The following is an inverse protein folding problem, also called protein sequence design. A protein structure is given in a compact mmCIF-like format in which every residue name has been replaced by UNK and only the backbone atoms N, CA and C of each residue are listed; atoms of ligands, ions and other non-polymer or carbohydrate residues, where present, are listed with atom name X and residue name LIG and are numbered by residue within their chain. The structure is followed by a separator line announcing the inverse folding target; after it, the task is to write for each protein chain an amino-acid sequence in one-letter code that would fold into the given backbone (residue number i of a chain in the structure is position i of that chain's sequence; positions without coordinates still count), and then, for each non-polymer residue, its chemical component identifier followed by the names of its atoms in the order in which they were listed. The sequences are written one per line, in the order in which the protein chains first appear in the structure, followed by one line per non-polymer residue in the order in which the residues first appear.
data_IF_545484349406
#
_entry.id   IF_545484349406
#
_cell.length_a   1.000
_cell.length_b   1.000
_cell.length_c   1.000
_cell.angle_alpha   90.00
_cell.angle_beta   90.00
_cell.angle_gamma   90.00
#
_symmetry.space_group_name_H-M   'P 1'
#
loop_
_entity.id
_entity.type
_entity.pdbx_description
1 polymer ?
#
# COMPACT_ATOMS: atom_id res chain seq x y z
N UNK A 1 -21.08 13.54 -12.45
CA UNK A 1 -21.18 14.10 -10.79
C UNK A 1 -21.54 12.41 -10.64
N UNK A 2 -22.55 11.55 -11.32
CA UNK A 2 -22.93 10.05 -10.65
C UNK A 2 -21.45 9.10 -10.74
N UNK A 3 -20.60 9.46 -11.44
CA UNK A 3 -19.23 8.26 -12.19
C UNK A 3 -18.22 8.58 -10.45
N UNK A 4 -18.19 9.55 -10.38
CA UNK A 4 -17.33 9.86 -9.18
C UNK A 4 -17.73 9.30 -7.76
N UNK A 5 -18.98 9.48 -7.48
CA UNK A 5 -19.80 8.59 -6.65
C UNK A 5 -19.87 7.42 -6.33
N UNK A 6 -19.74 6.66 -7.43
CA UNK A 6 -19.16 5.23 -7.59
C UNK A 6 -17.88 4.72 -7.91
N UNK A 7 -16.92 5.73 -8.04
CA UNK A 7 -15.54 5.62 -7.24
C UNK A 7 -15.33 5.43 -5.87
N UNK A 8 -16.11 6.10 -4.94
CA UNK A 8 -16.08 6.42 -4.00
C UNK A 8 -16.64 5.04 -2.85
N UNK A 9 -17.94 4.79 -3.59
CA UNK A 9 -19.12 3.65 -2.59
C UNK A 9 -18.20 2.63 -3.40
N UNK A 10 -18.49 1.96 -4.56
CA UNK A 10 -18.17 0.15 -4.87
C UNK A 10 -17.01 0.01 -5.49
N UNK A 11 -16.27 0.74 -5.95
CA UNK A 11 -14.68 0.43 -6.53
C UNK A 11 -13.63 0.21 -5.29
N UNK A 12 -13.22 1.64 -4.07
CA UNK A 12 -12.49 1.82 -2.86
C UNK A 12 -13.02 0.73 -2.02
N UNK A 13 -14.19 0.67 -2.03
CA UNK A 13 -14.63 -0.01 -0.45
C UNK A 13 -14.57 -1.95 -1.31
N UNK A 14 -15.04 -2.11 -1.94
CA UNK A 14 -14.78 -3.31 -2.58
C UNK A 14 -13.74 -3.87 -3.20
N UNK A 15 -12.84 -3.21 -3.14
CA UNK A 15 -11.12 -3.64 -3.40
C UNK A 15 -10.55 -4.54 -2.51
N UNK A 16 -9.74 -5.89 -2.96
CA UNK A 16 -9.02 -6.57 -2.24
C UNK A 16 -8.12 -6.07 -1.29
N UNK A 17 -7.48 -4.91 -2.00
CA UNK A 17 -6.34 -4.26 -1.52
C UNK A 17 -6.57 -3.66 -0.44
N UNK A 18 -7.65 -2.70 -0.92
CA UNK A 18 -8.06 -1.76 0.85
C UNK A 18 -8.83 -2.98 1.87
N UNK A 19 -9.50 -3.87 1.75
CA UNK A 19 -9.89 -4.85 2.58
C UNK A 19 -8.90 -5.55 3.03
N UNK A 20 -7.77 -5.99 2.40
CA UNK A 20 -6.44 -6.62 3.36
C UNK A 20 -5.65 -5.10 4.12
N UNK A 21 -5.65 -4.32 3.68
CA UNK A 21 -5.00 -3.21 4.34
C UNK A 21 -6.10 -2.78 5.41
N UNK A 22 -7.47 -3.23 5.22
CA UNK A 22 -8.45 -2.38 6.70
C UNK A 22 -8.18 -3.77 7.79
N UNK A 23 -8.35 -5.22 7.17
CA UNK A 23 -8.16 -5.78 8.38
C UNK A 23 -6.45 -5.96 8.90
N UNK A 24 -5.61 -5.56 8.12
CA UNK A 24 -4.45 -5.42 8.79
C UNK A 24 -4.58 -4.18 9.82
N UNK A 25 -5.00 -3.14 9.56
CA UNK A 25 -5.23 -2.39 10.94
C UNK A 25 -6.03 -2.80 11.93
N UNK A 26 -7.17 -3.40 11.76
CA UNK A 26 -8.03 -4.03 12.44
C UNK A 26 -7.16 -4.88 13.45
N UNK A 27 -6.70 -5.81 13.11
CA UNK A 27 -5.90 -6.23 13.50
C UNK A 27 -4.82 -5.91 14.54
N UNK A 28 -4.01 -5.10 14.12
CA UNK A 28 -3.34 -3.65 14.95
C UNK A 28 -3.95 -3.26 15.93
N UNK A 29 -5.04 -2.62 15.92
CA UNK A 29 -6.11 -2.51 16.69
C UNK A 29 -6.07 -3.70 18.14
N UNK A 30 -6.56 -4.44 17.45
CA UNK A 30 -6.67 -5.63 18.64
C UNK A 30 -5.59 -5.78 19.54
N UNK A 31 -4.64 -6.13 18.52
CA UNK A 31 -3.37 -6.00 19.32
C UNK A 31 -3.19 -4.68 20.21
N UNK A 32 -3.52 -3.75 20.03
CA UNK A 32 -3.36 -2.63 21.16
C UNK A 32 -4.29 -2.67 21.93
N UNK A 33 -5.43 -3.45 21.79
CA UNK A 33 -6.44 -3.50 23.09
C UNK A 33 -5.92 -4.93 24.00
N UNK A 34 -5.55 -5.73 23.26
CA UNK A 34 -4.43 -7.24 23.55
C UNK A 34 -3.38 -6.90 25.00
N UNK A 35 -2.84 -5.57 24.42
CA UNK A 35 -1.63 -5.58 25.21
C UNK A 35 -2.16 -4.17 26.37
N UNK A 36 -3.11 -3.52 26.59
CA UNK A 36 -3.65 -3.41 27.84
C UNK A 36 -4.17 -4.10 28.46
N UNK A 37 -4.28 -5.68 28.34
CA UNK A 37 -5.04 -6.32 29.36
C UNK A 37 -3.73 -6.92 30.47
N UNK A 38 -2.24 -6.15 29.90
CA UNK A 38 -1.34 -6.13 31.41
C UNK A 38 -1.79 -5.33 32.49
N UNK A 39 -2.52 -4.32 32.40
CA UNK A 39 -3.23 -3.46 33.31
C UNK A 39 -4.48 -4.46 34.72
N UNK A 40 -5.49 -5.58 33.80
CA UNK A 40 -6.11 -5.68 34.35
C UNK A 40 -5.21 -7.36 35.30
N UNK A 41 -6.01 -7.84 36.24
CA UNK A 41 -5.62 -8.95 37.03
C UNK A 41 -6.13 -10.04 36.17
N UNK A 42 -4.78 -11.29 35.64
CA UNK A 42 -4.83 -12.47 35.36
C UNK A 42 -5.22 -13.35 36.31
N UNK A 43 -6.27 -14.13 35.69
CA UNK A 43 -6.89 -14.97 36.65
C UNK A 43 -6.55 -16.50 36.06
N UNK A 44 -5.87 -17.52 36.72
CA UNK A 44 -5.71 -18.45 36.02
C UNK A 44 -5.59 -19.58 36.96
N UNK A 45 -6.34 -20.52 36.79
CA UNK A 45 -7.33 -21.65 37.07
C UNK A 45 -6.20 -23.40 36.97
N UNK A 46 -4.99 -24.13 37.98
CA UNK A 46 -4.63 -24.59 37.87
C UNK A 46 -5.44 -26.22 38.39
N UNK A 47 -5.70 -27.41 37.93
CA UNK A 47 -5.48 -28.66 38.82
C UNK A 47 -4.87 -29.20 38.23
N UNK A 48 -4.27 -30.31 39.36
CA UNK A 48 -3.09 -31.49 38.62
C UNK A 48 -3.38 -32.02 39.87
N UNK A 49 -2.55 -33.25 39.34
CA UNK A 49 -2.16 -34.77 40.86
C UNK A 49 -0.85 -34.20 40.59
N UNK A 50 -0.50 -33.80 42.38
CA UNK A 50 0.71 -33.88 42.74
C UNK A 50 1.05 -34.76 43.45
N UNK A 51 2.40 -35.38 43.25
CA UNK A 51 3.12 -36.81 43.79
C UNK A 51 4.28 -36.10 44.60
N UNK A 52 4.42 -36.05 46.06
CA UNK A 52 5.62 -35.31 46.56
C UNK A 52 6.27 -36.73 47.81
N UNK A 53 7.36 -36.89 47.15
CA UNK A 53 8.12 -37.61 48.68
C UNK A 53 9.11 -37.11 49.40
N UNK A 54 8.48 -36.45 50.85
CA UNK A 54 9.46 -36.29 51.43
C UNK A 54 10.29 -37.59 52.68
N UNK A 55 11.58 -36.92 52.41
CA UNK A 55 12.45 -37.77 53.51
C UNK A 55 13.50 -36.93 53.74
N UNK A 56 12.84 -36.78 55.23
CA UNK A 56 13.22 -36.42 56.62
C UNK A 56 13.65 -37.21 57.22
N UNK A 57 14.96 -36.81 58.35
CA UNK A 57 15.50 -37.33 59.12
C UNK A 57 14.57 -37.42 60.29
N UNK A 58 14.09 -38.50 60.97
CA UNK A 58 13.49 -38.52 62.11
C UNK A 58 13.73 -37.46 63.06
N UNK A 59 12.75 -36.77 63.71
CA UNK A 59 12.90 -35.99 65.17
C UNK A 59 12.47 -36.67 66.30
N UNK A 60 13.42 -37.12 67.23
CA UNK A 60 12.86 -37.69 68.18
C UNK A 60 13.92 -39.06 68.92
N UNK A 61 13.05 -39.57 69.57
CA UNK A 61 13.56 -40.78 70.56
C UNK A 61 14.04 -42.52 69.23
N UNK A 62 14.08 -41.74 68.03
CA UNK A 62 14.25 -42.94 67.16
C UNK A 62 15.73 -43.13 66.86
N UNK A 63 16.29 -44.52 66.36
CA UNK A 63 17.84 -44.64 66.16
C UNK A 63 17.95 -43.67 65.45
N UNK A 64 19.41 -43.10 65.64
CA UNK A 64 20.59 -41.93 64.64
C UNK A 64 20.21 -43.03 63.09
N UNK A 65 19.81 -42.31 61.97
CA UNK A 65 19.64 -42.83 60.70
C UNK A 65 18.77 -43.50 60.29
N UNK A 66 17.53 -42.88 61.17
CA UNK A 66 15.84 -43.82 60.52
C UNK A 66 15.35 -42.19 59.59
N UNK A 67 15.21 -42.66 58.61
CA UNK A 67 14.79 -41.82 57.57
C UNK A 67 13.23 -42.15 57.37
N UNK A 68 12.54 -41.20 57.90
CA UNK A 68 10.88 -41.01 57.59
C UNK A 68 10.40 -40.56 56.04
N UNK A 69 9.87 -42.04 55.53
CA UNK A 69 9.48 -41.55 53.91
C UNK A 69 7.70 -41.41 54.10
N UNK A 70 7.47 -40.17 53.87
CA UNK A 70 6.28 -38.98 53.85
C UNK A 70 5.74 -39.15 52.31
N UNK A 71 5.35 -40.21 51.32
CA UNK A 71 4.58 -39.76 50.26
C UNK A 71 3.38 -39.93 50.10
N UNK A 72 3.09 -38.30 49.33
CA UNK A 72 1.89 -37.74 49.51
C UNK A 72 1.03 -37.58 48.34
N UNK A 73 0.30 -38.47 47.70
CA UNK A 73 -0.72 -37.98 46.42
C UNK A 73 -1.64 -37.56 46.33
N UNK A 74 -2.19 -36.39 45.60
CA UNK A 74 -3.33 -36.33 45.49
C UNK A 74 -3.22 -35.03 44.50
N UNK A 75 -5.19 -34.08 44.45
CA UNK A 75 -5.41 -33.50 43.54
C UNK A 75 -5.03 -32.19 44.69
N UNK A 76 -4.14 -31.56 43.57
CA UNK A 76 -3.94 -30.05 43.91
C UNK A 76 -5.40 -29.07 42.53
N UNK A 77 -6.06 -28.17 43.12
CA UNK A 77 -6.72 -27.66 42.78
C UNK A 77 -6.11 -25.53 43.53
N UNK A 78 -5.72 -24.62 42.38
CA UNK A 78 -5.55 -23.55 42.94
C UNK A 78 -6.09 -22.75 41.72
N UNK A 79 -6.78 -21.31 42.07
CA UNK A 79 -6.93 -20.50 41.43
C UNK A 79 -5.92 -19.11 42.09
N UNK A 80 -5.51 -18.43 41.35
CA UNK A 80 -4.26 -17.66 41.05
C UNK A 80 -4.95 -16.41 40.55
N UNK A 81 -4.42 -15.39 41.12
CA UNK A 81 -4.65 -14.08 40.41
C UNK A 81 -3.42 -12.86 40.79
N UNK A 82 -2.92 -13.00 39.60
CA UNK A 82 -1.79 -12.21 39.18
C UNK A 82 -1.94 -10.77 38.81
N UNK A 83 -1.53 -9.64 39.69
CA UNK A 83 -1.93 -8.40 38.81
C UNK A 83 -0.06 -7.41 38.77
N UNK A 84 0.59 -6.57 38.26
CA UNK A 84 1.19 -6.09 37.94
C UNK A 84 0.94 -4.81 38.47
N UNK A 85 2.00 -4.15 39.33
CA UNK A 85 1.07 -3.21 39.90
C UNK A 85 2.36 -2.33 39.41
N UNK A 86 3.57 -2.32 39.04
CA UNK A 86 4.57 -1.50 38.95
C UNK A 86 6.11 -2.08 37.92
N UNK A 87 6.35 -1.74 37.05
CA UNK A 87 7.03 -2.32 36.13
C UNK A 87 8.22 -0.95 35.34
N UNK A 88 8.09 -0.11 36.28
CA UNK A 88 9.30 1.21 35.37
C UNK A 88 9.12 1.45 34.19
N UNK A 89 7.67 1.39 33.57
CA UNK A 89 7.25 1.86 32.42
C UNK A 89 7.60 0.61 31.15
N UNK A 90 7.75 -0.35 31.87
CA UNK A 90 8.00 -1.68 30.69
C UNK A 90 6.57 -1.89 29.85
N UNK A 91 5.31 -2.19 30.75
CA UNK A 91 3.83 -2.21 29.99
C UNK A 91 3.74 -0.87 29.11
N UNK A 92 3.91 0.29 29.93
CA UNK A 92 3.09 1.42 29.35
C UNK A 92 4.39 1.85 27.67
N UNK A 93 5.46 1.47 27.48
CA UNK A 93 6.59 1.19 26.18
C UNK A 93 6.13 0.24 25.57
N UNK A 94 5.40 -1.10 25.56
CA UNK A 94 4.88 -1.88 24.64
C UNK A 94 3.35 -1.39 24.25
N UNK A 95 2.73 -0.66 25.52
CA UNK A 95 1.34 -0.36 24.68
C UNK A 95 1.58 1.16 23.91
N UNK A 96 2.65 1.83 23.77
CA UNK A 96 2.93 3.06 23.14
C UNK A 96 3.52 2.51 21.67
N UNK A 97 4.49 1.45 21.81
CA UNK A 97 4.57 0.74 20.41
C UNK A 97 3.55 -0.06 19.86
N UNK A 98 2.34 -0.57 20.59
CA UNK A 98 1.40 -1.58 19.74
C UNK A 98 0.73 0.41 19.07
N UNK A 99 0.38 1.08 20.15
CA UNK A 99 -0.17 2.43 19.44
C UNK A 99 0.29 2.69 18.63
N UNK A 100 1.76 2.97 18.09
CA UNK A 100 2.37 3.35 16.98
C UNK A 100 2.23 2.82 16.31
N UNK A 101 2.12 1.17 16.16
CA UNK A 101 2.27 0.27 15.03
C UNK A 101 0.66 0.40 14.84
N UNK A 102 -0.19 0.21 15.44
CA UNK A 102 -1.51 0.62 14.77
C UNK A 102 -2.21 1.59 14.21
N UNK A 103 -1.17 3.04 14.26
CA UNK A 103 -1.14 4.06 13.78
C UNK A 103 -0.36 4.05 12.53
N UNK A 104 0.44 3.25 12.13
CA UNK A 104 1.44 3.10 10.81
C UNK A 104 0.02 1.98 10.01
N UNK A 105 0.05 0.77 10.81
CA UNK A 105 -1.43 0.20 10.09
C UNK A 105 -2.14 0.92 9.11
N UNK A 106 -2.96 2.37 10.09
CA UNK A 106 -4.16 3.08 9.64
C UNK A 106 -3.89 4.15 8.27
N UNK A 107 -2.14 4.47 8.69
CA UNK A 107 -1.52 5.03 7.09
C UNK A 107 -0.97 3.93 6.20
N UNK A 108 -1.04 2.90 6.43
CA UNK A 108 -0.74 2.41 5.51
C UNK A 108 -2.24 1.48 4.49
N UNK A 109 -3.21 1.62 5.26
CA UNK A 109 -4.49 1.80 4.96
C UNK A 109 -4.58 3.25 3.87
N UNK A 110 -4.75 4.33 4.32
CA UNK A 110 -4.55 5.15 3.96
C UNK A 110 -4.11 5.19 2.06
N UNK A 111 -2.41 5.08 2.44
CA UNK A 111 -1.64 4.28 1.38
C UNK A 111 -2.64 3.64 0.04
N UNK A 112 -2.93 2.37 0.79
CA UNK A 112 -3.62 1.66 -0.11
C UNK A 112 -4.56 2.10 -1.02
N UNK A 113 -5.32 2.98 -0.24
CA UNK A 113 -6.56 3.79 -0.60
C UNK A 113 -5.99 4.64 -2.06
N UNK A 114 -4.97 5.46 -1.68
CA UNK A 114 -4.29 6.35 -2.40
C UNK A 114 -3.89 5.60 -3.85
N UNK A 115 -3.49 4.77 -3.69
CA UNK A 115 -2.74 3.61 -4.77
C UNK A 115 -3.78 2.85 -5.44
N UNK A 116 -5.06 2.68 -5.22
CA UNK A 116 -6.21 1.87 -5.69
C UNK A 116 -6.72 3.64 -6.32
N UNK A 117 -7.18 4.33 -6.14
CA UNK A 117 -7.85 5.52 -6.78
C UNK A 117 -6.57 6.05 -7.64
N UNK A 118 -5.09 6.25 -7.75
CA UNK A 118 -4.53 5.99 -8.34
C UNK A 118 -4.31 5.06 -9.80
N UNK A 119 -4.67 4.48 -9.57
CA UNK A 119 -4.60 2.97 -10.98
C UNK A 119 -6.40 2.73 -11.26
N UNK A 120 -7.04 3.28 -10.41
CA UNK A 120 -8.60 3.59 -11.10
C UNK A 120 -8.28 4.67 -11.91
N UNK A 121 -7.76 5.98 -11.67
CA UNK A 121 -7.74 6.62 -12.77
C UNK A 121 -6.51 6.60 -14.28
N UNK A 122 -5.81 5.93 -13.91
CA UNK A 122 -4.86 5.81 -15.03
C UNK A 122 -5.12 4.61 -15.99
N UNK A 123 -5.84 3.94 -15.40
CA UNK A 123 -6.56 3.31 -16.04
C UNK A 123 -7.61 3.80 -17.11
N UNK A 124 -8.54 4.36 -15.93
CA UNK A 124 -9.32 5.48 -17.52
C UNK A 124 -8.75 6.19 -18.27
N UNK A 125 -7.67 6.61 -18.31
CA UNK A 125 -7.05 7.98 -18.51
C UNK A 125 -6.09 7.38 -20.18
N UNK A 126 -5.91 5.74 -19.43
CA UNK A 126 -5.17 5.36 -20.58
C UNK A 126 -5.97 4.69 -21.50
N UNK A 127 -7.04 4.33 -21.13
CA UNK A 127 -8.13 3.73 -21.84
C UNK A 127 -8.51 4.66 -23.10
N UNK A 128 -8.86 5.76 -22.58
CA UNK A 128 -9.00 6.91 -23.46
C UNK A 128 -7.86 7.31 -24.61
N UNK A 129 -6.63 7.30 -24.17
CA UNK A 129 -5.08 7.33 -24.73
C UNK A 129 -5.41 6.32 -25.72
N UNK A 130 -5.60 5.15 -25.15
CA UNK A 130 -5.65 3.85 -26.27
C UNK A 130 -6.46 3.87 -27.61
N UNK A 131 -8.55 4.36 -27.58
CA UNK A 131 -8.68 4.96 -27.83
C UNK A 131 -8.48 5.63 -28.91
N UNK A 132 -8.27 7.12 -28.33
CA UNK A 132 -7.52 7.62 -29.52
C UNK A 132 -6.78 7.24 -30.63
N UNK A 133 -5.36 6.47 -30.20
CA UNK A 133 -4.31 6.16 -31.26
C UNK A 133 -5.02 5.51 -31.89
N UNK A 134 -6.22 4.03 -31.39
CA UNK A 134 -6.61 3.27 -32.75
C UNK A 134 -7.42 3.86 -33.00
N UNK A 135 -8.23 4.73 -33.04
CA UNK A 135 -9.38 6.00 -33.91
C UNK A 135 -8.22 6.80 -34.74
N UNK A 136 -7.36 6.98 -34.81
CA UNK A 136 -6.41 7.75 -35.56
C UNK A 136 -5.83 6.72 -36.77
N UNK A 137 -5.21 5.69 -36.40
CA UNK A 137 -4.77 4.58 -37.24
C UNK A 137 -5.42 4.20 -38.27
N UNK A 138 -6.74 3.61 -37.65
CA UNK A 138 -8.56 3.47 -38.20
C UNK A 138 -8.45 4.52 -38.97
N UNK A 139 -8.29 5.84 -38.98
CA UNK A 139 -8.93 7.09 -39.76
C UNK A 139 -7.53 6.96 -40.97
N UNK A 140 -6.38 7.04 -40.61
CA UNK A 140 -5.28 6.82 -41.48
C UNK A 140 -5.40 5.58 -42.34
N UNK A 141 -5.36 4.25 -41.81
CA UNK A 141 -5.65 3.54 -42.79
C UNK A 141 -7.02 3.47 -44.17
N UNK A 142 -7.64 3.98 -42.95
CA UNK A 142 -9.06 4.16 -44.10
C UNK A 142 -8.36 5.50 -45.44
N UNK A 143 -7.88 6.21 -45.19
CA UNK A 143 -7.42 7.18 -45.66
C UNK A 143 -6.77 6.35 -47.02
N UNK A 144 -5.54 5.71 -46.68
CA UNK A 144 -4.28 5.10 -47.55
C UNK A 144 -5.19 3.98 -48.58
N UNK A 145 -6.60 3.21 -47.93
CA UNK A 145 -7.06 2.23 -48.65
C UNK A 145 -7.48 3.64 -49.63
N UNK A 146 -7.94 4.29 -49.68
CA UNK A 146 -8.96 5.14 -50.67
C UNK A 146 -8.25 5.53 -51.88
N UNK A 147 -6.33 6.56 -51.42
CA UNK A 147 -5.13 7.03 -52.23
C UNK A 147 -5.48 5.97 -52.93
N UNK A 148 -4.66 4.50 -52.11
CA UNK A 148 -4.60 3.56 -53.18
C UNK A 148 -5.52 3.06 -54.45
N UNK A 149 -6.90 2.75 -54.39
CA UNK A 149 -7.79 2.42 -54.56
C UNK A 149 -7.77 3.79 -56.46
N UNK A 150 -8.27 5.09 -55.77
CA UNK A 150 -8.00 6.26 -56.44
C UNK A 150 -6.36 6.18 -57.70
N UNK A 151 -5.33 5.55 -57.01
CA UNK A 151 -4.19 5.53 -57.89
C UNK A 151 -4.07 4.66 -58.63
N UNK A 152 -4.86 3.44 -58.36
CA UNK A 152 -4.91 2.21 -59.39
C UNK A 152 -5.83 2.57 -60.48
N UNK A 153 -6.98 3.36 -60.33
CA UNK A 153 -7.87 3.79 -61.58
C UNK A 153 -6.63 4.75 -62.46
N UNK A 154 -5.80 5.48 -61.93
CA UNK A 154 -4.90 6.33 -62.31
C UNK A 154 -3.90 6.16 -63.10
N UNK A 155 -3.38 4.94 -62.64
CA UNK A 155 -2.20 3.53 -63.79
C UNK A 155 -3.20 3.07 -64.63
N UNK A 156 -4.73 2.74 -64.43
CA UNK A 156 -5.26 1.87 -65.26
C UNK A 156 -5.39 2.29 -66.39
N UNK A 157 -5.51 3.63 -66.31
CA UNK A 157 -6.16 5.20 -67.45
C UNK A 157 -4.70 5.38 -68.32
N UNK A 158 -3.59 4.87 -67.79
CA UNK A 158 -2.23 5.59 -68.25
C UNK A 158 -1.59 7.00 -67.48
N UNK A 159 -2.69 7.69 -66.84
CA UNK A 159 -1.95 8.67 -66.07
C UNK A 159 -1.45 8.62 -65.27
N UNK A 160 -0.78 7.33 -64.12
CA UNK A 160 0.18 7.12 -63.22
C UNK A 160 1.03 6.41 -63.36
N UNK A 161 2.16 6.27 -62.44
CA UNK A 161 3.22 5.72 -62.66
C UNK A 161 2.74 4.38 -61.51
N UNK A 162 3.75 2.89 -61.98
CA UNK A 162 3.56 1.71 -61.41
C UNK A 162 4.18 2.20 -60.48
N UNK A 163 5.53 2.65 -59.94
CA UNK A 163 5.69 3.26 -58.89
C UNK A 163 5.20 3.76 -57.79
N UNK A 164 4.69 5.19 -57.75
CA UNK A 164 3.44 5.62 -57.06
C UNK A 164 2.39 4.79 -56.54
N UNK A 165 1.98 3.42 -57.39
CA UNK A 165 1.35 2.56 -56.91
C UNK A 165 1.45 1.47 -55.80
N UNK A 166 3.22 1.20 -55.99
CA UNK A 166 3.67 0.22 -55.30
C UNK A 166 4.15 1.06 -54.14
N UNK A 167 4.61 2.30 -54.41
CA UNK A 167 4.53 3.11 -52.67
C UNK A 167 3.35 3.24 -51.70
N UNK A 168 2.13 3.45 -52.57
CA UNK A 168 1.30 3.89 -51.91
C UNK A 168 0.69 2.28 -50.97
N UNK A 169 0.67 1.14 -52.05
CA UNK A 169 0.76 0.02 -51.39
C UNK A 169 1.31 -0.21 -50.34
N UNK A 170 2.40 -0.27 -50.25
CA UNK A 170 3.23 -0.49 -49.18
C UNK A 170 2.47 0.71 -47.95
N UNK A 171 2.37 1.80 -48.19
CA UNK A 171 1.79 2.76 -47.03
C UNK A 171 0.93 2.09 -46.58
N UNK A 172 -0.20 1.66 -47.51
CA UNK A 172 -1.25 1.50 -47.09
C UNK A 172 -1.04 -0.13 -45.93
N UNK A 173 -0.41 -0.64 -46.44
CA UNK A 173 -0.21 -2.58 -45.45
C UNK A 173 0.84 -1.95 -44.36
N UNK A 174 1.54 -1.06 -44.23
CA UNK A 174 2.27 -0.23 -43.21
C UNK A 174 1.09 0.17 -41.67
N UNK A 175 0.12 1.26 -42.22
CA UNK A 175 -0.98 1.37 -41.53
C UNK A 175 -2.21 0.55 -41.14
N UNK A 176 -2.27 -0.27 -42.12
CA UNK A 176 -2.91 -1.75 -41.87
C UNK A 176 -2.41 -2.34 -40.64
N UNK A 177 -1.19 -2.37 -40.41
CA UNK A 177 -0.44 -3.15 -39.87
C UNK A 177 -0.35 -2.51 -38.29
N UNK A 178 -0.51 -0.97 -38.29
CA UNK A 178 -0.67 -0.22 -37.16
C UNK A 178 -2.02 -0.21 -36.75
N UNK A 179 -3.16 -0.15 -37.40
CA UNK A 179 -4.32 -0.38 -36.79
C UNK A 179 -4.46 -1.65 -36.11
N UNK A 180 -4.22 -2.45 -36.90
CA UNK A 180 -4.15 -4.09 -36.12
C UNK A 180 -3.41 -4.29 -34.62
N UNK A 181 -2.24 -3.64 -34.55
CA UNK A 181 -1.38 -3.29 -33.29
C UNK A 181 -2.29 -2.05 -32.46
N UNK A 182 -2.55 -1.21 -32.54
CA UNK A 182 -3.77 -0.16 -31.96
C UNK A 182 -4.69 -0.93 -31.36
N UNK A 183 -5.42 -1.70 -32.26
CA UNK A 183 -6.40 -2.20 -31.86
C UNK A 183 -5.89 -2.98 -30.69
N UNK A 184 -4.89 -4.20 -30.81
CA UNK A 184 -4.66 -5.10 -29.55
C UNK A 184 -4.36 -4.26 -28.27
N UNK A 185 -3.70 -2.58 -28.71
CA UNK A 185 -3.16 -1.88 -27.48
C UNK A 185 -4.52 -1.63 -26.84
N UNK A 186 -5.72 -1.15 -27.51
CA UNK A 186 -6.89 -0.80 -27.11
C UNK A 186 -7.81 -2.15 -26.10
N UNK A 187 -8.00 -3.54 -27.02
CA UNK A 187 -8.10 -4.43 -26.16
C UNK A 187 -7.41 -4.64 -24.64
N UNK A 188 -6.41 -4.15 -24.63
CA UNK A 188 -5.21 -4.78 -23.58
C UNK A 188 -5.86 -3.10 -22.57
N UNK A 189 -5.69 -2.36 -23.16
CA UNK A 189 -6.65 -1.23 -21.94
C UNK A 189 -7.75 -1.38 -22.05
N UNK A 190 -8.94 -2.08 -22.16
CA UNK A 190 -10.10 -2.94 -22.23
C UNK A 190 -10.19 -3.75 -21.08
N UNK A 191 -9.46 -4.53 -21.20
CA UNK A 191 -8.92 -5.38 -19.96
C UNK A 191 -8.75 -4.73 -18.91
N UNK A 192 -7.71 -4.29 -18.57
CA UNK A 192 -7.36 -3.51 -17.29
C UNK A 192 -8.30 -2.54 -16.90
N UNK A 193 -8.66 -1.61 -17.84
CA UNK A 193 -9.93 -1.29 -17.39
C UNK A 193 -10.98 -1.96 -16.90
N UNK A 194 -11.54 -2.67 -17.31
CA UNK A 194 -12.85 -3.84 -16.61
C UNK A 194 -11.73 -4.64 -15.53
N UNK A 195 -11.09 -4.71 -15.26
CA UNK A 195 -9.67 -5.42 -13.69
C UNK A 195 -10.27 -4.41 -13.04
N UNK A 196 -9.96 -2.98 -13.31
CA UNK A 196 -9.55 -2.45 -11.91
C UNK A 196 -11.32 -1.50 -11.79
N UNK A 197 -11.88 -1.13 -12.99
CA UNK A 197 -13.39 -0.70 -12.44
C UNK A 197 -14.43 -1.73 -12.74
N UNK A 198 -14.37 -3.06 -12.88
CA UNK A 198 -15.53 -4.38 -12.76
C UNK A 198 -16.69 -4.20 -13.60
N UNK A 199 -16.84 -2.91 -14.61
CA UNK A 199 -17.92 -3.02 -15.51
C UNK A 199 -17.08 -2.70 -16.88
N UNK A 200 -18.16 -3.04 -18.19
CA UNK A 200 -17.41 -2.38 -19.00
C UNK A 200 -17.60 -1.03 -19.38
N UNK A 201 -16.70 -0.29 -20.30
CA UNK A 201 -16.54 1.01 -20.60
C UNK A 201 -18.00 0.86 -22.16
N UNK A 202 -18.69 1.69 -21.58
CA UNK A 202 -19.47 2.39 -22.54
C UNK A 202 -18.91 3.77 -23.37
N UNK A 203 -19.27 3.92 -24.61
CA UNK A 203 -18.82 5.18 -25.03
C UNK A 203 -17.58 6.29 -24.79
N UNK A 204 -16.14 4.90 -24.98
CA UNK A 204 -15.10 5.62 -24.76
C UNK A 204 -14.80 6.92 -25.03
N UNK A 205 -15.16 7.39 -26.51
CA UNK A 205 -14.60 8.49 -27.30
C UNK A 205 -15.02 9.75 -26.21
N UNK A 206 -16.34 9.48 -25.19
CA UNK A 206 -16.94 10.62 -24.87
C UNK A 206 -17.00 10.31 -23.19
N UNK A 207 -16.15 9.48 -23.08
CA UNK A 207 -15.90 9.55 -21.46
C UNK A 207 -15.71 11.06 -20.64
N UNK A 208 -16.07 11.65 -19.72
CA UNK A 208 -15.50 12.81 -18.83
C UNK A 208 -14.46 12.27 -18.52
N UNK A 209 -13.39 13.27 -17.66
CA UNK A 209 -12.46 13.18 -17.11
C UNK A 209 -12.67 13.30 -15.58
N UNK A 210 -11.92 12.03 -15.38
CA UNK A 210 -12.19 10.96 -14.35
C UNK A 210 -12.78 12.20 -12.62
N UNK A 211 -11.94 13.44 -12.51
CA UNK A 211 -11.63 14.69 -11.40
C UNK A 211 -11.41 15.37 -12.05
N UNK A 212 -12.49 16.54 -12.72
CA UNK A 212 -12.02 17.56 -13.05
C UNK A 212 -12.00 18.73 -12.19
N UNK A 213 -12.38 18.91 -11.54
CA UNK A 213 -12.41 20.19 -10.43
C UNK A 213 -11.73 20.11 -8.65
N UNK A 214 -11.27 18.91 -8.87
CA UNK A 214 -10.50 18.52 -7.05
C UNK A 214 -9.32 19.28 -7.03
N UNK A 215 -8.46 19.39 -8.55
CA UNK A 215 -7.30 20.02 -8.50
C UNK A 215 -7.16 21.60 -8.40
N UNK A 216 -7.59 22.28 -7.72
CA UNK A 216 -8.00 23.60 -7.95
C UNK A 216 -6.45 24.69 -7.25
N UNK A 217 -5.21 24.07 -6.73
CA UNK A 217 -4.47 24.69 -7.18
C UNK A 217 -3.29 23.46 -7.46
N UNK A 218 -2.45 24.24 -8.24
CA UNK A 218 -1.22 23.40 -8.86
C UNK A 218 -0.03 23.97 -7.49
N UNK A 219 0.87 22.93 -7.03
CA UNK A 219 1.74 23.34 -5.94
C UNK A 219 2.61 23.93 -6.47
N UNK A 220 3.25 24.86 -5.95
CA UNK A 220 4.77 25.85 -6.11
C UNK A 220 5.75 24.98 -6.10
N UNK A 221 6.31 24.98 -7.00
CA UNK A 221 8.15 23.89 -7.11
C UNK A 221 8.66 24.36 -5.59
N UNK A 222 8.35 25.16 -4.75
CA UNK A 222 9.03 25.22 -3.54
C UNK A 222 8.27 24.58 -2.30
N UNK A 223 7.11 23.62 -2.59
CA UNK A 223 6.29 23.40 -1.83
C UNK A 223 6.77 21.95 -0.83
N UNK A 224 6.88 22.25 0.14
CA UNK A 224 7.21 20.89 0.96
C UNK A 224 6.64 19.88 1.22
N UNK A 225 6.96 19.03 1.15
CA UNK A 225 6.32 17.52 0.89
C UNK A 225 5.96 17.03 2.21
N UNK A 226 5.40 17.69 3.20
CA UNK A 226 5.34 17.23 4.62
C UNK A 226 4.36 16.04 5.13
N UNK A 227 3.17 15.93 4.14
CA UNK A 227 2.01 15.45 4.56
C UNK A 227 2.24 13.89 3.51
N UNK A 228 2.69 13.78 2.91
CA UNK A 228 3.10 12.15 2.38
C UNK A 228 2.92 11.19 3.11
N UNK A 229 2.27 10.41 2.63
CA UNK A 229 1.64 8.96 3.30
C UNK A 229 2.74 7.91 3.97
N UNK A 230 3.61 8.11 2.83
CA UNK A 230 4.98 7.59 2.75
C UNK A 230 6.06 7.92 4.24
N UNK A 231 5.94 9.08 4.35
CA UNK A 231 6.83 9.68 5.25
C UNK A 231 6.42 9.49 6.32
N UNK A 232 4.49 9.51 6.50
CA UNK A 232 3.53 9.39 8.05
C UNK A 232 4.07 7.71 8.05
N UNK A 233 4.23 6.96 6.87
CA UNK A 233 4.62 5.43 7.96
C UNK A 233 6.11 5.30 8.13
N UNK A 234 6.92 5.86 7.26
CA UNK A 234 8.66 5.95 7.67
C UNK A 234 8.88 6.61 9.61
N UNK A 235 8.04 8.01 9.31
CA UNK A 235 7.96 8.26 11.05
C UNK A 235 7.63 7.57 12.13
N UNK A 236 6.52 6.47 11.75
CA UNK A 236 5.95 5.69 13.15
C UNK A 236 6.97 4.12 13.08
N UNK A 237 7.91 4.48 12.34
CA UNK A 237 9.21 3.42 12.59
C UNK A 237 10.03 3.87 13.04
N UNK A 238 10.28 5.18 13.22
CA UNK A 238 11.30 5.95 14.29
C UNK A 238 10.14 5.96 15.72
N UNK A 239 9.22 6.18 15.59
CA UNK A 239 8.35 5.83 16.90
C UNK A 239 8.43 4.35 17.38
N UNK A 240 7.92 3.62 16.74
CA UNK A 240 8.28 2.07 17.22
C UNK A 240 9.46 1.85 17.65
N UNK A 241 10.45 2.02 16.95
CA UNK A 241 11.45 1.69 17.22
C UNK A 241 12.22 2.40 18.72
N UNK A 242 11.80 4.18 18.84
CA UNK A 242 12.26 4.44 19.98
C UNK A 242 11.31 3.78 21.21
N UNK A 243 10.05 3.53 21.08
CA UNK A 243 9.23 2.81 21.93
C UNK A 243 9.74 0.96 22.79
N UNK A 244 10.47 0.89 21.61
CA UNK A 244 11.42 -0.82 21.77
C UNK A 244 12.51 -0.39 22.75
N UNK A 245 13.00 0.81 22.43
CA UNK A 245 14.69 1.47 23.07
C UNK A 245 14.00 1.57 24.68
N UNK A 246 12.98 2.47 24.83
CA UNK A 246 12.65 2.36 26.47
C UNK A 246 12.06 1.17 26.49
N UNK A 247 11.47 0.27 26.39
CA UNK A 247 10.97 -1.15 27.17
C UNK A 247 12.31 -1.42 26.96
N UNK A 248 13.62 -1.65 26.68
CA UNK A 248 14.89 -1.89 26.98
C UNK A 248 15.58 -1.56 27.80
N UNK A 249 15.48 -0.38 28.07
CA UNK A 249 15.54 0.39 29.17
C UNK A 249 15.13 0.39 30.47
N UNK A 250 13.77 0.03 30.12
CA UNK A 250 12.82 -0.59 31.26
C UNK A 250 13.55 -2.05 32.05
N UNK A 251 14.11 -2.77 31.30
CA UNK A 251 14.34 -4.02 31.65
C UNK A 251 15.84 -4.44 32.77
N UNK A 252 16.37 -2.58 32.89
CA UNK A 252 17.19 -2.69 34.12
C UNK A 252 16.58 -2.15 35.55
N UNK A 253 15.23 -2.17 35.33
CA UNK A 253 14.42 -1.34 36.85
C UNK A 253 14.00 -2.59 37.17
N UNK A 254 13.64 -2.53 38.46
CA UNK A 254 12.13 -3.41 39.14
C UNK A 254 11.44 -3.50 38.74
N UNK A 255 10.70 -4.42 39.03
CA UNK A 255 9.38 -4.57 38.69
C UNK A 255 8.70 -5.13 40.22
N UNK A 256 7.20 -4.65 40.43
CA UNK A 256 6.43 -4.94 41.61
C UNK A 256 5.28 -5.68 41.00
N UNK A 257 4.72 -7.14 41.07
CA UNK A 257 3.70 -7.67 41.08
C UNK A 257 3.14 -8.56 42.45
N UNK A 258 1.78 -8.29 42.39
CA UNK A 258 0.64 -8.92 43.61
C UNK A 258 0.43 -9.80 42.84
N UNK A 259 -0.01 -11.05 43.77
CA UNK A 259 -0.29 -12.25 43.55
C UNK A 259 -1.38 -12.34 44.97
N UNK A 260 -2.33 -13.05 44.62
CA UNK A 260 -3.44 -13.49 45.35
C UNK A 260 -3.49 -15.04 44.94
N UNK A 261 -3.33 -16.05 46.06
CA UNK A 261 -3.49 -17.68 45.70
C UNK A 261 -4.16 -18.01 46.96
N UNK A 262 -5.83 -19.03 46.20
CA UNK A 262 -6.20 -20.23 46.90
C UNK A 262 -5.72 -21.60 46.57
N UNK A 263 -5.36 -22.57 47.37
CA UNK A 263 -5.55 -23.80 46.97
C UNK A 263 -5.77 -24.33 48.02
N UNK A 264 -6.12 -25.52 47.38
CA UNK A 264 -6.97 -26.64 48.00
C UNK A 264 -6.18 -27.96 47.66
N UNK A 265 -6.09 -28.86 48.53
CA UNK A 265 -5.24 -30.42 47.96
C UNK A 265 -5.66 -31.04 49.21
N UNK A 266 -6.09 -32.07 47.77
CA UNK A 266 -6.98 -33.47 48.38
C UNK A 266 -5.89 -34.34 48.49
N UNK A 267 -5.80 -35.11 49.54
CA UNK A 267 -4.42 -36.33 49.49
C UNK A 267 -4.40 -37.27 50.72
N UNK A 268 -4.57 -38.49 50.53
CA UNK A 268 -4.29 -39.44 51.46
C UNK A 268 -2.66 -39.62 51.49
N UNK A 269 -1.89 -39.23 53.04
CA UNK A 269 -0.76 -39.67 53.55
C UNK A 269 -0.48 -40.95 53.55
N UNK A 270 0.39 -41.72 52.16
CA UNK A 270 0.68 -43.19 52.85
C UNK A 270 2.05 -43.26 53.36
N UNK A 271 1.64 -43.89 54.90
CA UNK A 271 3.06 -43.47 55.40
C UNK A 271 2.45 -43.47 56.87
N UNK A 272 2.24 -44.47 57.78
CA UNK A 272 2.24 -44.41 59.14
C UNK A 272 1.16 -43.77 60.42
N UNK A 273 0.21 -44.27 60.57
CA UNK A 273 -0.10 -43.76 62.13
C UNK A 273 -1.24 -42.26 62.37
N UNK A 274 -1.37 -42.11 61.30
CA UNK A 274 -2.54 -40.57 62.00
C UNK A 274 -3.34 -40.76 60.61
N UNK A 275 -4.60 -40.94 60.74
CA UNK A 275 -5.68 -41.10 59.45
C UNK A 275 -6.23 -39.73 59.31
N UNK A 276 -5.94 -38.83 59.47
CA UNK A 276 -6.39 -37.19 59.17
C UNK A 276 -6.52 -36.93 57.79
N UNK A 277 -7.80 -37.29 57.39
CA UNK A 277 -7.56 -36.91 55.80
C UNK A 277 -8.02 -35.53 56.09
N UNK A 278 -6.75 -34.75 55.94
CA UNK A 278 -6.96 -33.12 55.91
C UNK A 278 -6.64 -32.68 54.39
N UNK A 279 -7.78 -32.47 54.62
CA UNK A 279 -7.98 -30.78 53.33
C UNK A 279 -7.16 -30.10 53.35
N UNK A 280 -5.90 -29.62 53.14
CA UNK A 280 -5.12 -28.32 53.23
C UNK A 280 -6.03 -27.42 52.29
N UNK A 281 -6.58 -26.63 53.17
CA UNK A 281 -6.85 -25.18 52.12
C UNK A 281 -5.81 -24.18 52.55
N UNK A 282 -4.91 -23.38 51.62
CA UNK A 282 -3.89 -22.69 51.74
C UNK A 282 -4.67 -20.82 51.05
N UNK A 283 -4.56 -20.11 51.93
CA UNK A 283 -5.02 -18.49 51.39
C UNK A 283 -3.70 -17.97 51.67
N UNK A 284 -2.76 -17.28 50.35
CA UNK A 284 -1.41 -16.84 50.29
C UNK A 284 -1.92 -15.46 49.34
N UNK A 285 -1.29 -14.31 50.32
CA UNK A 285 -1.55 -12.87 49.55
C UNK A 285 0.20 -12.46 49.43
N UNK A 286 0.71 -12.43 48.40
CA UNK A 286 1.90 -11.85 48.05
C UNK A 286 2.46 -10.79 47.32
N UNK A 287 3.08 -9.82 47.55
CA UNK A 287 3.62 -8.51 46.97
C UNK A 287 5.32 -8.85 46.56
N UNK A 288 5.57 -8.83 45.97
CA UNK A 288 6.57 -9.33 44.63
C UNK A 288 7.80 -8.57 44.13
N UNK A 289 8.60 -8.08 44.72
CA UNK A 289 9.56 -7.21 43.93
C UNK A 289 11.02 -8.02 43.18
N UNK A 290 10.54 -7.85 41.73
CA UNK A 290 11.93 -8.60 41.04
C UNK A 290 12.63 -7.61 40.54
N UNK A 291 14.26 -7.94 40.75
CA UNK A 291 15.00 -7.09 40.10
C UNK A 291 16.20 -7.88 39.44
N UNK A 292 16.47 -7.90 38.12
CA UNK A 292 17.31 -8.61 37.44
C UNK A 292 18.69 -7.90 37.65
N UNK A 293 19.85 -7.27 38.70
CA UNK A 293 20.87 -6.79 38.91
C UNK A 293 21.48 -7.38 38.11
N UNK A 294 21.67 -8.87 37.72
CA UNK A 294 23.01 -9.58 36.59
C UNK A 294 22.32 -10.18 35.77
N UNK A 295 22.46 -9.95 34.60
CA UNK A 295 21.56 -11.23 33.28
C UNK A 295 23.11 -11.67 32.51
N UNK A 296 24.23 -11.75 32.41
CA UNK A 296 24.85 -12.08 31.73
C UNK A 296 25.35 -11.18 30.54
N UNK A 297 25.15 -9.61 31.29
CA UNK A 297 25.15 -8.78 30.19
C UNK A 297 23.90 -8.62 28.73
N UNK A 298 23.21 -9.71 28.95
CA UNK A 298 22.16 -9.59 28.16
C UNK A 298 21.09 -8.31 27.93
N UNK A 299 20.82 -7.49 28.94
CA UNK A 299 20.05 -6.52 28.95
C UNK A 299 20.81 -4.97 28.03
N UNK A 300 22.18 -5.41 28.63
CA UNK A 300 23.18 -4.30 27.74
C UNK A 300 23.40 -4.55 26.48
N UNK A 301 23.35 -5.43 25.89
CA UNK A 301 23.30 -5.52 24.46
C UNK A 301 22.04 -5.58 23.44
N UNK A 302 21.16 -6.09 24.03
CA UNK A 302 19.38 -5.63 23.43
C UNK A 302 19.54 -4.10 23.85
N UNK A 303 19.72 -3.49 24.72
CA UNK A 303 19.65 -2.34 24.85
C UNK A 303 20.62 -1.40 23.84
N UNK A 304 21.79 -1.82 23.29
CA UNK A 304 22.69 -1.30 22.46
C UNK A 304 21.90 -1.73 20.67
N UNK A 305 21.72 -2.76 20.82
CA UNK A 305 21.37 -3.34 19.96
C UNK A 305 19.60 -2.47 19.50
N UNK A 306 18.52 -2.06 20.18
CA UNK A 306 17.56 -1.60 19.72
C UNK A 306 18.09 0.31 20.02
N UNK A 307 19.02 0.55 20.70
CA UNK A 307 19.63 1.79 20.26
C UNK A 307 20.18 2.03 18.49
N UNK A 308 20.90 0.90 18.28
CA UNK A 308 21.49 0.86 16.66
C UNK A 308 20.04 0.75 15.76
N UNK A 309 19.00 0.14 16.33
CA UNK A 309 18.17 -0.04 15.49
C UNK A 309 16.94 1.51 15.02
N UNK A 310 17.12 2.25 16.44
CA UNK A 310 16.66 3.53 16.44
C UNK A 310 16.92 4.20 15.24
N UNK A 311 18.32 4.25 15.60
CA UNK A 311 19.46 5.34 14.64
C UNK A 311 19.28 4.60 12.96
N UNK A 312 19.35 3.45 12.33
CA UNK A 312 18.60 3.08 11.65
C UNK A 312 17.32 2.93 11.19
N UNK A 313 16.31 3.46 11.86
CA UNK A 313 15.49 3.74 11.79
C UNK A 313 15.11 5.78 11.20
N UNK A 314 15.72 6.38 11.60
CA UNK A 314 16.30 7.86 11.66
C UNK A 314 17.05 7.66 10.32
N UNK A 315 17.96 7.04 9.88
CA UNK A 315 18.45 7.28 8.67
C UNK A 315 17.50 6.96 7.48
N UNK A 316 16.85 5.65 7.38
CA UNK A 316 15.82 5.26 6.53
C UNK A 316 14.36 6.35 6.74
N UNK A 317 14.17 7.20 7.51
CA UNK A 317 13.57 8.31 7.38
C UNK A 317 14.03 9.71 6.61
N UNK A 318 15.55 9.61 7.17
CA UNK A 318 16.25 10.96 5.90
C UNK A 318 16.18 10.18 4.78
N UNK A 319 16.39 8.92 4.51
CA UNK A 319 16.24 8.72 2.94
C UNK A 319 14.96 8.48 2.04
N UNK A 320 13.95 8.31 2.71
CA UNK A 320 12.87 8.39 2.33
C UNK A 320 12.38 9.78 2.08
N UNK A 321 12.42 10.59 3.27
CA UNK A 321 12.18 12.18 3.24
C UNK A 321 13.12 12.59 1.69
N UNK A 322 14.55 12.38 1.48
CA UNK A 322 15.48 12.68 0.64
C UNK A 322 14.64 12.62 -0.84
N UNK A 323 14.04 10.46 -1.06
CA UNK A 323 13.56 9.97 -2.07
C UNK A 323 12.22 10.74 -2.50
N UNK A 324 11.14 11.03 -1.26
CA UNK A 324 10.32 12.01 -1.74
C UNK A 324 10.40 12.93 -2.27
N UNK A 325 11.22 13.88 -1.65
CA UNK A 325 11.71 15.44 -2.20
C UNK A 325 12.32 15.21 -3.77
N UNK A 326 13.21 14.33 -4.33
CA UNK A 326 13.48 13.62 -5.25
C UNK A 326 12.46 13.58 -6.30
N UNK A 327 11.27 13.02 -5.90
CA UNK A 327 10.17 12.29 -6.80
C UNK A 327 9.55 13.52 -7.17
N UNK A 328 9.18 14.49 -6.01
CA UNK A 328 7.95 15.63 -6.24
C UNK A 328 9.06 16.27 -7.27
N UNK A 329 10.23 16.28 -7.53
CA UNK A 329 11.09 17.56 -8.29
C UNK A 329 10.56 17.15 -9.63
N UNK A 330 11.25 15.75 -9.69
CA UNK A 330 11.04 14.88 -10.73
C UNK A 330 9.69 15.33 -11.60
N UNK A 331 8.57 14.82 -10.83
CA UNK A 331 6.74 14.61 -11.04
C UNK A 331 6.74 16.28 -11.40
N UNK A 332 6.91 17.55 -10.80
CA UNK A 332 7.11 18.82 -10.98
C UNK A 332 7.86 19.00 -12.65
N UNK A 333 9.38 18.96 -12.70
CA UNK A 333 9.69 18.91 -13.66
C UNK A 333 8.81 18.26 -14.85
N UNK A 334 8.64 17.12 -15.07
CA UNK A 334 7.69 16.65 -15.69
C UNK A 334 6.02 17.09 -16.31
N UNK A 335 5.51 17.81 -14.75
CA UNK A 335 4.13 18.07 -15.52
C UNK A 335 4.89 19.57 -15.78
N UNK A 336 5.59 20.50 -15.85
CA UNK A 336 6.10 21.51 -16.27
C UNK A 336 6.73 21.50 -17.95
N UNK A 337 7.42 20.17 -18.36
CA UNK A 337 7.88 19.94 -19.78
C UNK A 337 6.25 19.20 -20.58
N UNK A 338 5.22 18.78 -20.09
CA UNK A 338 4.06 17.90 -20.35
C UNK A 338 3.26 19.00 -20.84
N UNK A 339 3.42 20.58 -20.39
CA UNK A 339 2.33 21.56 -20.28
C UNK A 339 2.56 22.32 -21.47
N UNK A 340 3.99 22.67 -21.60
CA UNK A 340 5.03 23.25 -22.29
C UNK A 340 5.02 22.66 -23.98
N UNK A 341 5.13 20.93 -23.59
CA UNK A 341 4.63 20.64 -25.06
C UNK A 341 3.33 20.53 -25.27
N UNK A 342 2.36 20.58 -24.29
CA UNK A 342 1.17 20.77 -25.06
C UNK A 342 0.90 21.99 -25.85
N UNK A 343 1.45 23.05 -25.50
CA UNK A 343 1.20 24.32 -26.26
C UNK A 343 1.84 24.43 -27.74
N UNK A 344 3.41 23.88 -27.55
CA UNK A 344 3.80 23.29 -29.12
C UNK A 344 2.78 22.06 -29.83
N UNK A 345 2.39 21.20 -28.75
CA UNK A 345 1.04 20.17 -29.91
C UNK A 345 -0.06 20.65 -30.39
N UNK A 346 -0.58 21.81 -30.10
CA UNK A 346 -1.11 22.83 -30.02
C UNK A 346 -1.15 23.43 -31.50
N UNK A 347 -0.09 24.21 -31.77
CA UNK A 347 0.26 25.13 -32.59
C UNK A 347 0.75 23.53 -34.05
N UNK A 348 1.27 23.01 -33.91
CA UNK A 348 1.36 21.54 -34.36
C UNK A 348 0.41 21.22 -35.58
N UNK A 349 -1.06 21.22 -34.92
CA UNK A 349 -2.01 20.87 -35.20
C UNK A 349 -2.61 21.88 -36.02
N UNK A 350 -2.21 23.28 -36.12
CA UNK A 350 -3.14 24.35 -36.51
C UNK A 350 -1.98 24.34 -37.64
N UNK A 351 -0.99 24.45 -37.53
CA UNK A 351 0.18 24.24 -39.27
C UNK A 351 -0.21 22.79 -39.90
N UNK A 352 -0.29 21.82 -39.36
CA UNK A 352 -0.52 20.59 -39.91
C UNK A 352 -1.79 21.01 -40.83
N UNK A 353 -2.88 21.01 -40.35
CA UNK A 353 -4.41 21.31 -40.79
C UNK A 353 -4.58 22.41 -41.91
N UNK A 354 -3.67 23.37 -41.75
CA UNK A 354 -3.14 24.85 -42.61
C UNK A 354 -2.46 24.04 -44.16
N UNK A 355 -1.27 23.35 -43.44
CA UNK A 355 -0.77 22.55 -44.68
C UNK A 355 -1.49 21.55 -45.48
N UNK A 356 -2.11 20.78 -45.09
CA UNK A 356 -3.49 19.84 -45.52
C UNK A 356 -4.60 20.64 -46.59
N UNK A 357 -4.75 21.83 -45.62
CA UNK A 357 -5.63 22.52 -46.85
C UNK A 357 -5.32 23.13 -48.17
N UNK A 358 -4.19 23.31 -48.09
CA UNK A 358 -3.14 24.05 -49.06
C UNK A 358 -2.85 23.26 -50.23
N UNK A 359 -2.37 22.04 -49.42
CA UNK A 359 -1.98 21.01 -50.63
C UNK A 359 -3.58 20.69 -51.10
N UNK A 360 -4.36 20.02 -50.51
CA UNK A 360 -5.49 19.95 -51.04
C UNK A 360 -6.18 20.42 -52.44
N UNK A 361 -5.96 21.94 -51.78
CA UNK A 361 -6.45 23.04 -53.13
C UNK A 361 -5.83 22.49 -54.09
N UNK A 362 -3.82 22.72 -54.00
CA UNK A 362 -3.34 22.52 -55.37
C UNK A 362 -3.20 21.35 -55.66
N UNK A 363 -3.61 20.04 -55.07
CA UNK A 363 -4.24 18.63 -55.96
C UNK A 363 -5.23 19.00 -56.58
N UNK A 364 -6.48 20.04 -55.92
CA UNK A 364 -7.73 20.05 -56.92
C UNK A 364 -7.18 20.69 -58.70
N UNK A 365 -6.03 21.64 -58.41
CA UNK A 365 -5.51 22.57 -59.28
C UNK A 365 -4.82 21.73 -59.80
N UNK A 366 -4.42 20.60 -59.82
CA UNK A 366 -3.35 19.38 -60.65
C UNK A 366 -2.08 20.19 -60.48
N UNK A 367 -1.52 20.80 -59.30
CA UNK A 367 -0.46 20.90 -59.18
C UNK A 367 0.20 20.16 -57.73
N UNK A 368 -0.24 18.94 -57.41
CA UNK A 368 0.07 18.53 -56.47
C UNK A 368 0.22 17.23 -56.63
N UNK A 369 0.70 16.00 -56.34
CA UNK A 369 0.76 14.56 -56.56
C UNK A 369 -0.38 13.94 -55.35
N UNK A 370 -1.13 13.08 -55.44
CA UNK A 370 -1.92 12.70 -54.43
C UNK A 370 -1.17 12.02 -53.28
N UNK A 371 -0.07 11.38 -53.59
CA UNK A 371 0.64 11.49 -52.33
C UNK A 371 1.19 12.30 -51.14
N UNK A 372 1.47 13.47 -51.80
CA UNK A 372 1.34 15.02 -50.79
C UNK A 372 0.18 15.31 -50.10
N UNK A 373 -0.60 15.09 -50.93
CA UNK A 373 -2.17 14.86 -49.90
C UNK A 373 -2.54 14.30 -48.85
N UNK A 374 -2.17 12.90 -49.13
CA UNK A 374 -2.06 11.97 -48.19
C UNK A 374 -1.17 12.21 -46.67
N UNK A 375 0.25 12.20 -47.44
CA UNK A 375 1.19 12.66 -46.34
C UNK A 375 0.64 13.76 -45.24
N UNK A 376 -0.15 14.92 -45.48
CA UNK A 376 -0.47 16.22 -45.31
C UNK A 376 -1.74 15.78 -44.19
N UNK A 377 -2.44 14.94 -44.78
CA UNK A 377 -3.44 14.63 -44.19
C UNK A 377 -3.28 13.69 -42.95
N UNK A 378 -2.29 12.72 -43.55
CA UNK A 378 -1.86 11.75 -42.01
C UNK A 378 -0.93 12.25 -41.17
N UNK A 379 -0.41 13.42 -41.21
CA UNK A 379 0.29 14.25 -40.44
C UNK A 379 -0.72 14.86 -39.53
N UNK A 380 -1.67 15.56 -40.06
CA UNK A 380 -2.68 16.31 -39.17
C UNK A 380 -3.62 15.27 -38.17
N UNK A 381 -3.84 14.36 -39.01
CA UNK A 381 -4.92 13.28 -38.17
C UNK A 381 -3.92 12.74 -36.60
N UNK A 382 -2.49 12.76 -37.08
CA UNK A 382 -1.40 12.26 -35.87
C UNK A 382 -1.13 13.25 -35.70
N UNK A 383 -0.85 14.62 -35.16
CA UNK A 383 -0.62 15.73 -34.44
C UNK A 383 -2.32 15.66 -33.72
N UNK A 384 -3.36 15.79 -34.01
CA UNK A 384 -4.67 16.10 -33.42
C UNK A 384 -4.57 14.54 -32.32
N UNK A 385 -4.15 13.65 -32.86
CA UNK A 385 -3.77 12.65 -31.43
C UNK A 385 -3.00 12.53 -30.92
N UNK A 386 -1.66 13.33 -31.19
CA UNK A 386 -0.77 13.71 -30.20
C UNK A 386 -0.95 14.96 -29.00
N UNK A 387 -1.68 15.80 -30.08
CA UNK A 387 -2.61 16.79 -28.62
C UNK A 387 -3.43 16.37 -27.98
N UNK A 388 -4.33 15.29 -28.14
CA UNK A 388 -5.57 14.85 -27.64
C UNK A 388 -4.77 14.14 -26.32
N UNK A 389 -3.39 12.96 -26.57
CA UNK A 389 -3.17 12.40 -25.65
C UNK A 389 -2.04 12.99 -24.54
N UNK A 390 -1.65 14.34 -24.95
CA UNK A 390 -0.85 15.50 -24.08
C UNK A 390 -1.71 15.83 -23.02
N UNK A 391 -2.76 15.86 -23.81
CA UNK A 391 -3.55 16.69 -22.55
C UNK A 391 -4.22 15.45 -21.28
N UNK A 392 -4.08 14.75 -21.92
CA UNK A 392 -4.45 12.93 -20.79
C UNK A 392 -2.84 12.82 -20.19
N UNK A 393 -1.87 13.16 -20.85
CA UNK A 393 -1.06 12.96 -19.92
C UNK A 393 -0.65 14.18 -18.54
N UNK A 394 -1.04 15.55 -19.66
CA UNK A 394 -0.86 16.99 -18.17
C UNK A 394 -1.93 15.97 -16.94
N UNK A 395 -3.02 15.24 -17.45
CA UNK A 395 -3.98 15.04 -16.20
C UNK A 395 -3.31 13.97 -15.28
N UNK A 396 -2.46 12.90 -15.45
CA UNK A 396 -1.74 12.03 -15.17
C UNK A 396 -0.91 12.86 -14.32
N UNK A 397 -0.44 13.92 -15.06
CA UNK A 397 1.32 14.50 -14.29
C UNK A 397 0.50 15.18 -13.11
N UNK A 398 -0.52 16.42 -13.09
CA UNK A 398 -1.41 16.65 -12.16
C UNK A 398 -1.37 15.88 -11.06
N UNK A 399 -1.84 14.39 -11.29
CA UNK A 399 -2.76 13.88 -10.19
C UNK A 399 -1.34 12.96 -9.44
N UNK A 400 -0.54 12.81 -9.96
CA UNK A 400 0.60 12.26 -9.24
C UNK A 400 1.98 13.31 -8.54
N UNK A 401 1.77 14.58 -8.94
CA UNK A 401 1.73 15.72 -8.02
C UNK A 401 0.95 15.73 -6.43
N UNK A 402 -0.53 15.77 -6.92
CA UNK A 402 -1.38 15.57 -6.02
C UNK A 402 -1.05 14.46 -4.90
N UNK A 403 -0.88 13.34 -5.47
CA UNK A 403 -0.46 12.09 -4.88
C UNK A 403 1.00 12.17 -3.73
N UNK A 404 2.07 12.53 -4.49
CA UNK A 404 3.42 13.03 -3.69
C UNK A 404 3.12 14.12 -2.30
N UNK A 405 1.98 15.30 -2.40
CA UNK A 405 1.98 15.94 -1.62
C UNK A 405 1.00 15.45 -0.59
N UNK A 406 -0.22 14.06 -0.77
CA UNK A 406 -1.02 13.11 0.36
C UNK A 406 -2.27 14.54 0.28
N UNK A 407 -2.62 14.66 -0.89
CA UNK A 407 -3.86 15.62 -1.13
C UNK A 407 -4.64 14.84 -2.26
N UNK A 408 -4.60 13.30 -1.91
CA UNK A 408 -5.52 12.51 -2.88
C UNK A 408 -6.27 12.10 -1.75
N UNK A 409 -6.18 12.43 -0.38
CA UNK A 409 -7.44 11.92 0.57
C UNK A 409 -8.39 12.49 1.03
N UNK A 410 -8.89 13.98 0.74
CA UNK A 410 -9.39 14.74 0.33
C UNK A 410 -10.81 14.04 -0.57
N UNK A 411 -10.44 13.55 -1.59
CA UNK A 411 -10.94 12.94 -2.67
C UNK A 411 -12.11 11.67 -2.14
N UNK A 412 -11.12 11.11 -1.24
CA UNK A 412 -11.45 9.76 -0.03
C UNK A 412 -12.63 10.03 0.89
N UNK A 413 -12.01 10.99 0.90
CA UNK A 413 -13.53 11.43 2.28
C UNK A 413 -14.38 11.98 1.85
#
# INVERSE_FOLDING_TARGET
MEYIKNIKEDYIVDNEKVKAAELDYESAVETLKSEYSAYYPQVTITIGNEWEDDRTPAKGTHPANTITHDSKQGIKKSITITQMIWDAGRTSSVIDKAKSTAQQAYYRLELAKEDVVMEAINAWLNLQKAHNTHEANKKVEANAKITLAMTIEKVKKGEGSKLEQLQIEQQYRTYQTLSMTSRLGLDSAIQRFQNVWRFFPHNIGNMPAPIADILGLIPHQGTEVTNNTTLRIARMDVEIARDQLRFSDAEFKPRIDGKLSYTEKDGELSGGYDTDDAQKVEFRADVTVTWKIFGGFKNRHLQNSDRAKLNAAHNRYDDVQRTTDEQFKNAWNNYVLVEKNLETLKRTVEINNEMYQLTLADFKAGNSPIMSVFGMKTAHIMSEVAYKNAQIDLQIARYQLHKLLGLVNPIIQ
#
